data_IF_704567527392
#
_entry.id   IF_704567527392
#
_cell.length_a   1.000
_cell.length_b   1.000
_cell.length_c   1.000
_cell.angle_alpha   90.00
_cell.angle_beta   90.00
_cell.angle_gamma   90.00
#
_symmetry.space_group_name_H-M   'P 1'
#
loop_
_entity.id
_entity.type
_entity.pdbx_description
1 polymer ?
#
# COMPACT_ATOMS: atom_id res chain seq x y z
N UNK A 1 -1.07 5.79 -18.72
CA UNK A 1 0.47 5.10 -18.25
C UNK A 1 0.26 4.10 -19.56
N UNK A 2 1.49 4.18 -19.91
CA UNK A 2 1.64 2.94 -21.18
C UNK A 2 2.59 1.72 -20.54
N UNK A 3 1.70 0.56 -20.66
CA UNK A 3 1.52 -0.71 -20.47
C UNK A 3 2.33 -0.96 -20.84
N UNK A 4 1.72 -2.12 -22.80
CA UNK A 4 2.93 -2.29 -23.43
C UNK A 4 4.01 -1.80 -23.84
N UNK A 5 5.05 -1.83 -24.34
CA UNK A 5 5.93 -1.56 -25.05
C UNK A 5 6.61 -1.51 -26.40
N UNK A 6 6.43 -2.66 -26.58
CA UNK A 6 6.40 -3.24 -27.71
C UNK A 6 5.60 -2.91 -29.14
N UNK A 7 5.23 -3.70 -30.37
CA UNK A 7 4.46 -3.68 -31.54
C UNK A 7 3.24 -4.46 -30.76
N UNK A 8 1.69 -3.69 -31.27
CA UNK A 8 0.64 -4.27 -31.14
C UNK A 8 -0.09 -4.84 -32.18
N UNK A 9 -1.19 -5.51 -32.92
CA UNK A 9 -1.99 -5.65 -33.85
C UNK A 9 -2.68 -4.35 -33.61
N UNK A 10 -3.37 -3.93 -34.63
CA UNK A 10 -4.05 -2.93 -34.71
C UNK A 10 -5.11 -2.90 -33.87
N UNK A 11 -5.94 -4.30 -33.95
CA UNK A 11 -6.91 -4.44 -32.72
C UNK A 11 -6.61 -4.17 -31.25
N UNK A 12 -5.28 -4.84 -30.93
CA UNK A 12 -4.88 -4.82 -29.74
C UNK A 12 -3.72 -3.39 -29.46
N UNK A 13 -4.35 -2.59 -30.29
CA UNK A 13 -3.69 -1.00 -29.41
C UNK A 13 -4.77 -0.44 -28.46
N UNK A 14 -5.77 -0.72 -28.24
CA UNK A 14 -6.34 -0.53 -27.16
C UNK A 14 -5.98 -0.64 -26.07
N UNK A 15 -4.88 -1.76 -26.02
CA UNK A 15 -4.09 -2.22 -24.70
C UNK A 15 -3.04 -1.80 -24.49
N UNK A 16 -2.33 -0.83 -25.53
CA UNK A 16 -1.13 -0.26 -25.03
C UNK A 16 -0.85 0.73 -23.90
N UNK A 17 -2.04 1.42 -22.83
CA UNK A 17 -1.97 2.14 -22.19
C UNK A 17 -2.82 2.07 -20.78
N UNK A 18 -2.95 1.93 -19.92
CA UNK A 18 -3.73 1.35 -18.73
C UNK A 18 -5.25 1.90 -19.12
N UNK A 19 -5.98 1.10 -19.18
CA UNK A 19 -8.20 1.66 -19.13
C UNK A 19 -8.34 1.24 -18.05
N UNK A 20 -8.29 2.20 -16.94
CA UNK A 20 -8.59 2.38 -15.16
C UNK A 20 -9.26 3.00 -15.35
N UNK A 21 -10.07 3.85 -16.12
CA UNK A 21 -11.34 4.90 -15.83
C UNK A 21 -12.44 4.12 -16.03
N UNK A 22 -13.54 4.56 -15.54
CA UNK A 22 -14.52 4.12 -15.04
C UNK A 22 -15.53 3.72 -16.63
N UNK A 23 -16.31 2.57 -16.99
CA UNK A 23 -15.64 1.64 -17.63
C UNK A 23 -15.09 1.27 -18.96
N UNK A 24 -13.72 1.74 -18.46
CA UNK A 24 -12.51 1.44 -19.14
C UNK A 24 -12.43 -0.48 -19.50
N UNK A 25 -11.89 -1.20 -20.55
CA UNK A 25 -11.59 -2.33 -20.84
C UNK A 25 -11.32 -3.01 -19.43
N UNK A 26 -9.76 -2.06 -18.72
CA UNK A 26 -9.45 -3.06 -17.36
C UNK A 26 -10.30 -3.08 -16.24
N UNK A 27 -11.62 -2.14 -16.14
CA UNK A 27 -12.52 -2.19 -15.46
C UNK A 27 -13.77 -3.06 -15.51
N UNK A 28 -13.30 -4.43 -14.49
CA UNK A 28 -14.04 -5.19 -14.56
C UNK A 28 -14.20 -6.14 -12.90
N UNK A 29 -15.39 -6.31 -12.46
CA UNK A 29 -15.55 -7.30 -11.48
C UNK A 29 -15.24 -8.07 -11.24
N UNK A 30 -15.45 -9.15 -12.51
CA UNK A 30 -15.15 -10.61 -12.72
C UNK A 30 -13.83 -10.71 -13.47
N UNK A 31 -13.08 -9.81 -14.40
CA UNK A 31 -12.06 -9.88 -15.21
C UNK A 31 -11.20 -9.42 -15.47
N UNK A 32 -11.40 -8.16 -14.20
CA UNK A 32 -10.62 -7.02 -14.63
C UNK A 32 -10.56 -6.31 -13.25
N UNK A 33 -9.79 -5.19 -13.31
CA UNK A 33 -9.62 -4.43 -12.15
C UNK A 33 -10.99 -4.06 -11.29
N UNK A 34 -11.26 -4.73 -10.14
CA UNK A 34 -12.00 -4.19 -9.34
C UNK A 34 -12.31 -2.60 -8.87
N UNK A 35 -10.91 -2.51 -8.32
CA UNK A 35 -10.44 -1.18 -7.65
C UNK A 35 -10.06 -0.03 -8.19
N UNK A 36 -10.05 0.07 -9.85
CA UNK A 36 -9.29 0.90 -10.48
C UNK A 36 -7.68 1.23 -10.40
N UNK A 37 -7.22 0.27 -9.69
CA UNK A 37 -5.48 -0.02 -9.26
C UNK A 37 -4.92 -1.28 -10.31
N UNK A 38 -3.71 -1.12 -10.48
CA UNK A 38 -2.66 -2.42 -10.92
C UNK A 38 -1.50 -2.50 -9.69
N UNK A 39 -1.48 -3.19 -9.18
CA UNK A 39 0.14 -3.00 -8.89
C UNK A 39 1.30 -3.02 -9.79
N UNK A 40 2.14 -2.17 -9.72
CA UNK A 40 3.44 -2.08 -10.19
C UNK A 40 4.46 -2.38 -9.41
N UNK A 41 4.70 -2.51 -8.14
CA UNK A 41 5.90 -2.59 -7.24
C UNK A 41 6.49 -4.47 -7.51
N UNK A 42 7.60 -3.96 -7.79
CA UNK A 42 8.46 -5.54 -7.91
C UNK A 42 7.86 -5.92 -9.45
N UNK A 43 6.64 -5.84 -10.26
CA UNK A 43 6.70 -6.15 -11.30
C UNK A 43 6.91 -5.19 -12.56
N UNK A 44 7.82 -5.99 -13.32
CA UNK A 44 8.84 -5.37 -14.35
C UNK A 44 7.05 -4.96 -15.59
N UNK A 45 7.00 -3.56 -15.96
CA UNK A 45 6.03 -3.62 -17.01
C UNK A 45 6.23 -4.38 -18.27
N UNK A 46 6.91 -4.65 -18.92
CA UNK A 46 6.84 -5.71 -19.88
C UNK A 46 6.65 -7.02 -19.07
N UNK A 47 6.19 -7.40 -18.27
CA UNK A 47 5.84 -8.91 -17.62
C UNK A 47 4.51 -8.70 -17.81
N UNK A 48 4.05 -8.82 -19.37
CA UNK A 48 2.77 -9.13 -20.10
C UNK A 48 2.52 -9.73 -21.05
N UNK A 49 1.37 -10.17 -21.67
CA UNK A 49 1.36 -11.47 -22.64
C UNK A 49 1.90 -10.83 -24.22
N UNK A 50 2.28 -9.36 -24.21
CA UNK A 50 2.82 -8.87 -25.38
C UNK A 50 4.23 -8.61 -25.62
N UNK A 51 4.90 -7.90 -24.74
CA UNK A 51 6.04 -7.56 -24.44
C UNK A 51 6.91 -8.97 -23.88
N UNK A 52 6.67 -9.87 -23.60
CA UNK A 52 6.98 -11.44 -22.73
C UNK A 52 7.80 -11.00 -22.13
N UNK A 53 8.22 -9.73 -21.52
CA UNK A 53 9.36 -9.65 -20.27
C UNK A 53 9.91 -11.15 -19.73
N UNK A 54 10.85 -11.13 -19.56
CA UNK A 54 11.66 -12.56 -18.81
C UNK A 54 10.46 -13.84 -19.29
N UNK A 55 10.20 -14.13 -20.77
CA UNK A 55 8.99 -15.32 -20.96
C UNK A 55 7.87 -15.08 -20.56
N UNK A 56 7.37 -13.96 -20.08
CA UNK A 56 6.06 -13.61 -18.90
C UNK A 56 6.01 -15.36 -18.09
N UNK A 57 7.02 -15.91 -17.55
CA UNK A 57 7.47 -17.17 -17.22
C UNK A 57 7.90 -17.27 -15.60
N UNK A 58 8.05 -18.57 -15.54
CA UNK A 58 9.08 -18.76 -13.87
C UNK A 58 10.18 -18.27 -13.82
N UNK A 59 10.53 -17.77 -14.91
CA UNK A 59 12.02 -16.72 -14.59
C UNK A 59 12.08 -15.53 -13.87
N UNK A 60 10.37 -14.94 -13.41
CA UNK A 60 10.42 -14.02 -13.40
C UNK A 60 10.17 -13.74 -11.67
N UNK A 61 11.49 -13.59 -11.04
CA UNK A 61 11.55 -13.73 -9.37
C UNK A 61 11.40 -12.48 -8.69
N UNK A 62 10.85 -12.47 -7.95
CA UNK A 62 10.66 -10.79 -7.34
C UNK A 62 10.99 -11.47 -5.54
N UNK A 63 12.34 -10.71 -5.26
CA UNK A 63 12.91 -10.18 -4.23
C UNK A 63 11.99 -9.80 -3.06
N UNK A 64 11.33 -9.57 -2.44
CA UNK A 64 10.71 -8.84 -1.16
C UNK A 64 11.54 -9.23 0.07
N UNK A 65 12.35 -7.83 0.38
CA UNK A 65 12.85 -7.65 1.55
C UNK A 65 12.19 -8.28 2.75
N UNK A 66 12.73 -9.01 3.89
CA UNK A 66 11.98 -9.33 5.27
C UNK A 66 12.20 -8.37 6.04
N UNK A 67 13.46 -7.60 5.95
CA UNK A 67 13.96 -6.23 6.53
C UNK A 67 14.82 -5.00 5.36
N UNK A 68 14.45 -4.21 5.48
CA UNK A 68 15.24 -3.07 4.91
C UNK A 68 15.40 -1.97 5.28
N UNK A 69 16.71 -0.60 4.88
CA UNK A 69 16.90 -0.15 5.60
C UNK A 69 15.30 0.98 6.46
N UNK A 70 14.78 1.29 5.33
CA UNK A 70 13.46 2.09 4.84
C UNK A 70 12.77 1.53 6.25
N UNK A 71 12.56 0.44 6.46
CA UNK A 71 11.84 -0.06 7.66
C UNK A 71 12.26 0.31 8.99
N UNK A 72 13.79 0.20 9.01
CA UNK A 72 14.54 0.50 10.85
C UNK A 72 14.37 2.00 10.56
N UNK A 73 14.29 2.89 9.79
CA UNK A 73 13.59 4.02 10.24
C UNK A 73 12.60 4.49 10.23
N UNK A 74 11.96 4.07 10.35
CA UNK A 74 10.59 4.13 10.47
C UNK A 74 9.83 3.26 11.56
N UNK A 75 10.42 2.47 11.91
CA UNK A 75 10.48 1.45 13.62
C UNK A 75 11.25 2.79 14.33
N UNK A 76 12.22 3.00 14.17
CA UNK A 76 13.30 4.42 14.87
C UNK A 76 12.24 5.41 14.84
N UNK A 77 11.59 5.88 14.04
CA UNK A 77 10.76 7.32 13.92
C UNK A 77 9.30 6.68 15.36
N UNK A 78 9.12 5.82 15.02
CA UNK A 78 7.70 5.11 15.63
C UNK A 78 7.84 5.01 17.38
N UNK A 79 9.37 4.58 17.78
CA UNK A 79 9.55 3.96 18.35
C UNK A 79 10.09 5.41 20.01
N UNK A 80 11.14 6.02 19.05
CA UNK A 80 11.52 7.39 19.69
C UNK A 80 10.39 8.20 20.16
N UNK A 81 9.12 8.55 18.71
CA UNK A 81 7.97 9.71 19.30
C UNK A 81 7.49 8.83 20.32
N UNK A 82 7.19 7.56 20.48
CA UNK A 82 6.26 6.54 21.38
C UNK A 82 6.74 6.86 22.86
N UNK A 83 8.16 6.53 22.71
CA UNK A 83 9.00 5.70 24.40
C UNK A 83 9.85 7.20 24.62
N UNK A 84 10.08 8.47 24.16
CA UNK A 84 10.14 9.59 24.68
C UNK A 84 8.87 10.80 24.51
N UNK A 85 8.00 10.65 24.29
CA UNK A 85 6.52 10.96 23.79
C UNK A 85 7.06 13.12 23.38
N UNK A 86 8.09 12.42 22.57
CA UNK A 86 8.47 13.31 21.53
C UNK A 86 8.64 13.36 20.45
N UNK A 87 8.74 14.53 19.23
CA UNK A 87 8.91 14.33 17.67
C UNK A 87 10.60 14.81 17.60
N UNK A 88 10.75 16.08 18.27
CA UNK A 88 12.53 15.87 18.13
C UNK A 88 13.71 14.90 19.16
N UNK A 89 13.09 14.54 20.32
CA UNK A 89 13.72 13.27 21.22
C UNK A 89 14.44 12.53 19.80
N UNK A 90 15.67 12.06 20.57
CA UNK A 90 16.91 11.46 19.80
C UNK A 90 17.20 10.25 20.98
N UNK A 91 17.03 8.63 19.88
CA UNK A 91 17.98 7.55 21.32
C UNK A 91 19.43 8.03 21.57
N UNK A 92 20.08 7.43 22.64
CA UNK A 92 21.16 7.67 22.83
C UNK A 92 22.14 6.44 21.36
N UNK A 93 23.02 7.07 21.01
CA UNK A 93 23.59 6.72 20.30
C UNK A 93 23.15 7.02 18.29
N UNK A 94 22.18 7.36 18.37
CA UNK A 94 22.02 7.79 16.86
C UNK A 94 21.21 9.50 17.10
N UNK A 95 22.34 9.95 15.92
CA UNK A 95 22.06 11.85 15.93
C UNK A 95 20.85 11.95 15.17
N UNK A 96 19.45 11.17 14.99
CA UNK A 96 18.50 11.68 14.16
C UNK A 96 17.26 11.45 15.29
N UNK A 97 16.71 12.85 15.86
CA UNK A 97 15.31 12.76 15.84
C UNK A 97 14.41 11.88 15.12
N UNK A 98 13.17 11.65 16.05
CA UNK A 98 11.80 11.01 15.19
C UNK A 98 11.88 11.47 13.91
N UNK A 99 11.41 12.60 13.62
CA UNK A 99 11.25 13.72 13.06
C UNK A 99 12.43 13.30 11.54
N UNK A 100 13.42 13.62 12.04
CA UNK A 100 14.63 13.31 11.39
C UNK A 100 14.76 12.12 10.39
N UNK A 101 14.49 10.94 11.26
CA UNK A 101 14.41 9.76 10.60
C UNK A 101 13.07 9.23 9.55
N UNK A 102 12.16 9.65 9.74
CA UNK A 102 11.46 9.86 8.68
C UNK A 102 11.38 10.59 7.49
N UNK A 103 12.29 11.95 7.63
CA UNK A 103 12.33 12.71 6.61
C UNK A 103 13.80 11.71 5.62
N UNK A 104 14.25 11.21 6.29
CA UNK A 104 15.18 10.22 5.35
C UNK A 104 14.67 10.00 4.46
N UNK A 105 13.49 9.07 4.59
CA UNK A 105 12.77 8.48 3.55
C UNK A 105 11.92 8.99 2.78
N UNK A 106 11.59 9.99 2.80
CA UNK A 106 10.83 11.20 2.29
C UNK A 106 11.60 12.07 1.26
N UNK A 107 12.32 12.59 2.11
CA UNK A 107 14.33 12.90 1.29
C UNK A 107 14.25 12.00 0.06
N UNK A 108 14.40 10.73 -0.04
CA UNK A 108 15.07 9.57 -0.71
C UNK A 108 13.84 9.41 -1.76
N UNK A 109 12.80 9.41 -1.50
CA UNK A 109 11.27 9.33 -1.82
C UNK A 109 10.87 10.72 -3.19
N UNK A 110 11.67 12.10 -2.40
CA UNK A 110 11.50 13.11 -3.25
C UNK A 110 10.49 14.02 -2.63
N UNK A 111 9.74 13.61 -1.90
CA UNK A 111 8.29 14.27 -1.12
C UNK A 111 9.08 15.00 -0.19
N UNK A 112 7.87 15.91 0.36
CA UNK A 112 8.76 17.50 0.97
C UNK A 112 8.27 16.79 2.75
N UNK A 113 9.43 17.63 3.52
CA UNK A 113 9.35 17.14 5.01
C UNK A 113 8.12 17.13 5.69
N UNK A 114 7.69 16.27 6.65
CA UNK A 114 6.94 15.98 7.73
C UNK A 114 6.10 17.45 7.75
N UNK A 115 5.19 17.91 7.09
CA UNK A 115 4.02 19.54 8.07
C UNK A 115 4.48 19.69 9.00
N UNK A 116 4.79 20.86 9.36
CA UNK A 116 5.10 21.53 10.87
C UNK A 116 3.67 20.87 11.80
N UNK A 117 2.36 21.07 10.78
CA UNK A 117 0.86 19.91 11.62
C UNK A 117 0.79 18.97 12.67
N UNK A 118 1.86 18.71 11.74
CA UNK A 118 1.95 17.33 12.43
C UNK A 118 3.41 17.14 13.61
N UNK A 119 3.29 18.01 13.82
CA UNK A 119 4.81 17.90 14.80
C UNK A 119 4.24 18.64 15.98
N UNK A 120 3.29 19.27 16.12
CA UNK A 120 2.64 19.61 17.61
C UNK A 120 2.76 18.63 18.57
N UNK A 121 2.17 17.38 18.27
CA UNK A 121 2.36 16.29 19.62
C UNK A 121 2.54 14.87 18.78
N UNK A 122 3.14 13.61 19.76
CA UNK A 122 3.08 12.58 18.98
C UNK A 122 1.97 12.29 18.23
N UNK A 123 0.41 12.38 19.02
CA UNK A 123 -0.21 11.72 18.71
C UNK A 123 -0.72 11.86 17.23
N UNK A 124 -0.71 13.54 16.71
CA UNK A 124 -0.67 13.91 15.13
C UNK A 124 0.69 13.21 14.24
N UNK A 125 1.63 13.37 15.13
CA UNK A 125 2.94 13.19 14.45
C UNK A 125 2.65 11.73 13.71
N UNK A 126 1.96 10.59 14.72
CA UNK A 126 1.63 9.25 14.89
C UNK A 126 0.93 8.87 13.34
N UNK A 127 0.16 9.74 13.16
CA UNK A 127 -0.90 10.12 11.81
C UNK A 127 0.39 9.62 11.07
N UNK A 128 0.73 10.81 10.58
CA UNK A 128 2.09 10.98 9.64
C UNK A 128 2.89 9.41 9.66
N UNK A 129 3.40 8.83 10.68
CA UNK A 129 4.47 7.82 10.58
C UNK A 129 3.59 6.90 10.22
N UNK A 130 2.27 6.35 10.58
CA UNK A 130 1.31 5.06 10.13
C UNK A 130 1.28 5.22 8.41
N UNK A 131 0.78 6.78 8.26
CA UNK A 131 0.88 7.03 6.60
C UNK A 131 1.95 6.67 5.95
N UNK A 132 2.79 7.26 6.14
CA UNK A 132 4.59 6.50 5.77
C UNK A 132 4.49 5.49 5.32
N UNK A 133 4.38 5.19 6.71
CA UNK A 133 5.54 3.04 6.77
C UNK A 133 3.90 2.77 5.60
N UNK A 134 2.50 3.37 5.34
CA UNK A 134 1.73 2.38 4.69
C UNK A 134 2.12 2.51 2.86
N UNK A 135 2.62 4.13 2.74
CA UNK A 135 3.47 3.94 1.57
C UNK A 135 4.27 3.39 1.32
N UNK A 136 5.41 3.65 2.24
CA UNK A 136 6.53 3.05 2.16
C UNK A 136 6.85 1.85 1.80
N UNK A 137 6.04 1.06 2.87
CA UNK A 137 6.07 -0.56 2.81
C UNK A 137 5.19 -1.35 2.46
N UNK A 138 3.88 -0.53 1.26
CA UNK A 138 2.99 -1.23 0.69
C UNK A 138 3.35 -2.70 -0.53
N UNK A 139 2.27 -3.40 0.21
CA UNK A 139 2.76 -5.00 -0.57
C UNK A 139 4.18 -4.85 -0.10
N UNK A 140 4.82 -4.84 1.27
CA UNK A 140 5.31 -6.03 1.61
C UNK A 140 5.78 -6.62 3.00
N UNK A 141 4.04 -7.20 2.83
CA UNK A 141 4.03 -8.00 4.39
C UNK A 141 2.97 -7.21 5.58
N UNK A 142 3.72 -5.78 5.52
CA UNK A 142 3.76 -5.27 7.09
C UNK A 142 2.18 -4.66 6.91
N UNK A 143 1.20 -4.56 6.53
CA UNK A 143 -0.08 -4.06 6.84
C UNK A 143 -0.90 -4.46 7.71
N UNK A 144 -0.74 -5.29 7.64
CA UNK A 144 -1.81 -6.47 8.04
C UNK A 144 -1.60 -6.11 9.98
N UNK A 145 0.00 -6.48 10.04
CA UNK A 145 0.27 -6.48 11.59
C UNK A 145 0.60 -5.29 12.41
N UNK A 146 0.79 -4.09 11.70
CA UNK A 146 0.76 -2.85 11.87
C UNK A 146 -0.44 -2.26 12.22
N UNK A 147 -1.87 -2.89 11.73
CA UNK A 147 -3.43 -2.30 11.45
C UNK A 147 -3.70 -3.09 13.28
N UNK A 148 -2.98 -4.31 13.33
CA UNK A 148 -3.12 -5.29 14.51
C UNK A 148 -2.37 -4.73 15.92
N UNK A 149 -1.28 -4.43 15.79
CA UNK A 149 -0.57 -3.91 16.83
C UNK A 149 -0.78 -2.46 17.27
N UNK A 150 -1.35 -1.41 16.39
CA UNK A 150 -1.83 -0.19 16.70
C UNK A 150 -3.77 -0.72 16.97
N UNK A 151 -4.01 -1.73 17.41
CA UNK A 151 -5.41 -1.84 17.30
C UNK A 151 -6.48 -1.17 16.52
N UNK A 152 -6.30 -0.86 15.10
CA UNK A 152 -6.47 -0.32 14.40
C UNK A 152 -7.47 -1.16 12.66
N UNK A 153 -6.94 -2.44 13.34
CA UNK A 153 -7.93 -3.56 11.62
C UNK A 153 -9.48 -3.62 12.23
N UNK A 154 -9.70 -3.21 13.21
CA UNK A 154 -11.31 -3.59 13.02
C UNK A 154 -11.99 -1.65 12.63
N UNK A 155 -11.02 -0.88 12.86
CA UNK A 155 -11.44 0.54 12.98
C UNK A 155 -11.92 1.62 11.65
N UNK A 156 -12.70 2.03 11.18
CA UNK A 156 -13.11 2.88 10.65
C UNK A 156 -11.60 4.37 10.32
N UNK A 157 -11.10 4.20 9.12
CA UNK A 157 -11.49 3.56 7.63
C UNK A 157 -10.62 2.59 7.06
N UNK A 158 -10.13 1.91 8.12
CA UNK A 158 -9.87 0.81 7.74
C UNK A 158 -10.06 -0.32 7.18
N UNK A 159 -11.01 -0.70 7.79
CA UNK A 159 -12.07 -1.90 7.43
C UNK A 159 -12.98 -1.59 6.40
N UNK A 160 -12.89 -0.48 5.68
CA UNK A 160 -13.51 0.10 4.10
C UNK A 160 -12.42 0.02 3.31
N UNK A 161 -12.79 -0.56 2.16
CA UNK A 161 -12.17 -1.22 0.81
C UNK A 161 -13.18 -0.15 0.00
N UNK A 162 -12.05 0.80 -0.90
CA UNK A 162 -12.85 1.07 -2.43
C UNK A 162 -12.39 1.09 -3.25
N UNK A 163 -12.76 1.53 -4.60
CA UNK A 163 -12.61 1.38 -5.76
C UNK A 163 -12.73 2.78 -6.15
N UNK A 164 -11.34 3.37 -6.84
CA UNK A 164 -11.34 4.33 -7.90
C UNK A 164 -12.28 4.45 -8.85
N UNK A 165 -13.32 5.53 -9.23
CA UNK A 165 -13.97 6.12 -10.22
C UNK A 165 -13.58 7.31 -10.56
N UNK A 166 -12.94 7.45 -12.03
CA UNK A 166 -12.92 8.80 -12.50
C UNK A 166 -12.99 8.66 -13.90
N UNK A 167 -12.76 9.17 -14.78
CA UNK A 167 -13.51 9.92 -16.17
C UNK A 167 -11.95 10.13 -17.12
N UNK A 168 -12.09 10.00 -18.37
CA UNK A 168 -10.80 10.54 -18.76
C UNK A 168 -11.31 12.03 -19.41
N UNK A 169 -10.44 13.09 -18.92
CA UNK A 169 -10.84 14.45 -19.16
C UNK A 169 -10.81 14.62 -20.70
N UNK A 170 -10.66 13.97 -21.49
CA UNK A 170 -9.92 13.92 -22.89
C UNK A 170 -9.45 12.85 -23.07
N UNK A 171 -10.06 12.58 -24.76
CA UNK A 171 -8.88 11.40 -25.34
C UNK A 171 -7.82 11.32 -25.09
N UNK A 172 -7.40 10.15 -25.04
CA UNK A 172 -6.12 9.89 -24.54
C UNK A 172 -5.10 10.18 -26.07
N UNK A 173 -4.20 11.22 -25.95
CA UNK A 173 -3.30 11.64 -26.84
C UNK A 173 -1.81 10.61 -26.33
N UNK A 174 -1.31 9.82 -27.25
CA UNK A 174 -0.01 9.56 -26.89
C UNK A 174 1.31 9.95 -27.38
N UNK A 175 0.98 11.33 -27.67
CA UNK A 175 2.31 12.21 -28.44
C UNK A 175 2.60 13.27 -27.12
N UNK A 176 1.73 13.05 -26.34
CA UNK A 176 1.42 14.01 -24.99
C UNK A 176 2.74 12.93 -23.64
N UNK A 177 3.04 13.58 -23.09
CA UNK A 177 3.42 12.76 -21.50
C UNK A 177 2.00 12.19 -20.60
N UNK A 178 2.19 11.36 -20.49
CA UNK A 178 1.21 10.56 -20.13
C UNK A 178 0.93 10.73 -18.52
N UNK A 179 1.70 11.79 -17.65
CA UNK A 179 1.60 12.72 -16.31
C UNK A 179 0.73 13.45 -16.28
N UNK A 180 0.70 14.32 -18.11
CA UNK A 180 -0.25 15.78 -17.99
C UNK A 180 -1.05 15.53 -18.09
N UNK A 181 -1.79 13.88 -18.55
CA UNK A 181 -3.18 13.36 -18.48
C UNK A 181 -3.93 13.75 -17.45
N UNK A 182 -5.00 15.03 -17.76
CA UNK A 182 -6.02 15.10 -16.61
C UNK A 182 -7.18 13.68 -16.39
N UNK A 183 -7.66 13.92 -15.21
CA UNK A 183 -8.86 12.78 -14.79
C UNK A 183 -9.62 13.99 -14.20
N UNK A 184 -11.46 13.32 -14.44
CA UNK A 184 -12.47 14.14 -13.92
C UNK A 184 -13.22 13.19 -13.50
N UNK A 185 -14.00 14.28 -12.15
CA UNK A 185 -14.73 13.47 -11.71
C UNK A 185 -14.59 12.07 -10.72
N UNK A 186 -13.44 12.23 -9.96
CA UNK A 186 -12.69 11.37 -9.06
C UNK A 186 -13.71 11.09 -7.98
N UNK A 187 -13.86 10.14 -7.93
CA UNK A 187 -14.59 9.50 -6.46
C UNK A 187 -14.02 8.30 -5.78
N UNK A 188 -14.20 7.87 -4.88
CA UNK A 188 -13.77 6.44 -3.76
C UNK A 188 -15.36 6.08 -4.12
N UNK A 189 -15.31 4.58 -4.08
CA UNK A 189 -16.58 3.93 -4.09
C UNK A 189 -16.22 3.16 -3.00
N UNK A 190 -17.30 2.77 -1.85
CA UNK A 190 -16.91 1.97 -1.04
C UNK A 190 -17.13 -0.04 -1.46
N UNK A 191 -16.68 -0.85 -2.01
CA UNK A 191 -16.86 -2.27 -2.47
C UNK A 191 -16.81 -3.46 -1.64
N UNK A 192 -16.16 -2.72 -0.23
CA UNK A 192 -16.28 -4.23 0.69
C UNK A 192 -16.26 -3.15 1.85
N UNK A 193 -16.97 -3.49 2.86
CA UNK A 193 -16.26 -3.38 4.33
C UNK A 193 -16.36 -4.75 5.12
N UNK A 194 -15.54 -4.35 5.40
CA UNK A 194 -14.45 -5.92 6.33
C UNK A 194 -15.28 -5.84 7.56
N UNK A 195 -16.31 -7.18 8.16
CA UNK A 195 -17.14 -7.57 9.51
C UNK A 195 -15.81 -7.45 10.10
N UNK A 196 -15.02 -6.84 10.48
CA UNK A 196 -13.71 -7.09 11.65
C UNK A 196 -13.94 -6.65 13.37
N UNK A 197 -13.84 -6.90 14.50
CA UNK A 197 -14.26 -7.21 15.37
C UNK A 197 -12.89 -8.02 16.08
N UNK A 198 -12.98 -7.35 17.53
CA UNK A 198 -11.95 -7.38 18.76
C UNK A 198 -10.90 -9.14 18.44
N UNK A 199 -12.31 -10.24 17.78
CA UNK A 199 -11.62 -11.65 17.84
C UNK A 199 -10.56 -11.70 16.65
N UNK A 200 -10.78 -10.47 15.50
CA UNK A 200 -9.78 -10.74 14.04
C UNK A 200 -8.59 -9.92 14.41
N UNK A 201 -7.96 -9.48 15.55
CA UNK A 201 -6.65 -9.07 16.20
C UNK A 201 -6.15 -10.50 16.75
N UNK A 202 -6.33 -11.20 16.71
CA UNK A 202 -5.96 -13.24 16.96
C UNK A 202 -6.65 -13.72 15.57
N UNK A 203 -5.43 -14.51 15.19
CA UNK A 203 -6.34 -15.80 14.17
C UNK A 203 -6.44 -16.93 14.99
N UNK A 204 -7.71 -17.57 14.48
CA UNK A 204 -8.07 -18.90 15.17
C UNK A 204 -7.11 -20.10 15.26
N UNK A 205 -7.03 -20.60 16.09
CA UNK A 205 -6.01 -21.65 16.29
C UNK A 205 -7.19 -22.84 16.00
N UNK A 206 -6.23 -23.87 15.01
CA UNK A 206 -6.79 -25.46 14.77
C UNK A 206 -7.51 -25.90 16.08
N UNK A 207 -8.81 -26.42 15.35
CA UNK A 207 -9.62 -27.18 16.53
C UNK A 207 -9.31 -28.24 16.70
N UNK A 208 -8.10 -28.76 15.94
CA UNK A 208 -7.42 -30.21 16.57
C UNK A 208 -6.64 -30.00 17.89
N UNK A 209 -5.91 -29.01 17.42
CA UNK A 209 -4.35 -28.40 18.14
C UNK A 209 -5.38 -28.18 20.06
N UNK A 210 -6.79 -27.10 19.74
CA UNK A 210 -7.33 -26.83 21.27
C UNK A 210 -8.41 -28.07 21.86
N UNK A 211 -8.38 -28.72 21.06
CA UNK A 211 -9.26 -30.13 22.01
C UNK A 211 -8.12 -31.46 22.09
N UNK A 212 -7.02 -31.01 22.23
CA UNK A 212 -5.53 -32.10 22.46
C UNK A 212 -6.04 -31.99 24.07
N UNK A 213 -5.93 -30.76 24.42
CA UNK A 213 -5.71 -30.56 25.95
C UNK A 213 -6.71 -29.61 26.48
N UNK A 214 -7.70 -30.02 27.78
CA UNK A 214 -8.85 -29.06 28.65
C UNK A 214 -7.75 -27.64 28.54
N UNK A 215 -6.65 -27.34 28.73
CA UNK A 215 -6.02 -26.06 28.70
C UNK A 215 -5.26 -25.35 28.18
N UNK A 216 -5.07 -25.80 26.64
CA UNK A 216 -5.17 -25.24 25.46
C UNK A 216 -6.42 -24.38 24.81
N UNK A 217 -7.18 -23.33 25.74
CA UNK A 217 -7.80 -23.09 24.65
C UNK A 217 -8.15 -22.06 23.39
N UNK A 218 -9.20 -21.67 22.91
CA UNK A 218 -8.96 -20.95 22.02
C UNK A 218 -8.69 -19.60 22.30
N UNK A 219 -8.16 -18.73 21.46
CA UNK A 219 -8.00 -17.49 21.37
C UNK A 219 -9.40 -16.79 21.67
N UNK A 220 -9.27 -15.62 22.24
CA UNK A 220 -10.71 -14.97 22.60
C UNK A 220 -11.38 -14.23 21.21
N UNK A 221 -12.92 -15.18 21.28
CA UNK A 221 -13.62 -14.77 20.18
C UNK A 221 -13.86 -15.74 19.32
N UNK A 222 -12.98 -16.90 19.03
CA UNK A 222 -12.60 -17.90 18.29
C UNK A 222 -13.46 -19.38 18.67
#
# INVERSE_FOLDING_TARGET
>A
VKVVQGTLAANMEVHRYANLFTTGSYRDERSGSRTGYMLYKFVPRTANNFDQGWNYGQNLNIKVPYMRLADVYLMYAEAVATGYESTTAKADGFGKSAVDAINIIRDRAGVGHVAAQYLGSTTEFMKEVRRERAVELAFEGHRFNDLRRWRLLAEVPYTLKTAAEFDRAATLNPATDTKVNKVANYRERVILQRPFSEKHYWLPLKRADVNMYPEFSQNPGW
#
